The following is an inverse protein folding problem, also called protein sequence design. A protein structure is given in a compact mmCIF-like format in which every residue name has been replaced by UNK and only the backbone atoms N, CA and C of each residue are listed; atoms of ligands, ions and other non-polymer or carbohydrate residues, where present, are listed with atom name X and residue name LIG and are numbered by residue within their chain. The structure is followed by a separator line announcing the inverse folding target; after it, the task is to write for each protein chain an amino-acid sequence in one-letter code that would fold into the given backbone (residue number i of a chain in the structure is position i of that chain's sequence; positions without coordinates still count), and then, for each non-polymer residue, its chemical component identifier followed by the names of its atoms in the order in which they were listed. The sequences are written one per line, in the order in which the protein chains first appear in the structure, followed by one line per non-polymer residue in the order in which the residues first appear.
data_IF_724482415453
#
_entry.id   IF_724482415453
#
_cell.length_a   1.000
_cell.length_b   1.000
_cell.length_c   1.000
_cell.angle_alpha   90.00
_cell.angle_beta   90.00
_cell.angle_gamma   90.00
#
_symmetry.space_group_name_H-M   'P 1'
#
loop_
_entity.id
_entity.type
_entity.pdbx_description
1 polymer ?
#
# COMPACT_ATOMS: atom_id res chain seq x y z
N UNK A 1 16.38 -11.33 2.04
CA UNK A 1 15.34 -10.85 3.19
C UNK A 1 14.02 -11.19 2.74
N UNK A 2 13.24 -11.80 3.59
CA UNK A 2 11.74 -12.00 2.99
C UNK A 2 10.57 -11.21 3.40
N UNK A 3 11.10 -10.29 1.98
CA UNK A 3 9.98 -8.99 2.41
C UNK A 3 9.16 -8.77 1.45
N UNK A 4 7.85 -8.44 1.82
CA UNK A 4 6.54 -8.76 1.00
C UNK A 4 5.63 -7.82 1.11
N UNK A 5 4.65 -7.16 0.01
CA UNK A 5 3.94 -6.06 -0.05
C UNK A 5 2.61 -6.78 0.02
N UNK A 6 1.27 -6.01 0.12
CA UNK A 6 0.40 -6.67 -0.22
C UNK A 6 -0.56 -5.64 -0.66
N UNK A 7 -1.20 -4.89 -1.54
CA UNK A 7 -1.94 -3.98 -2.20
C UNK A 7 -3.13 -4.16 -2.03
N UNK A 8 -4.23 -3.51 -1.73
CA UNK A 8 -5.30 -4.32 -1.73
C UNK A 8 -6.68 -2.76 -2.10
N UNK A 9 -7.28 -2.52 -3.39
CA UNK A 9 -8.14 -1.43 -3.42
C UNK A 9 -9.47 -1.96 -4.24
N UNK A 10 -10.35 -1.40 -3.86
CA UNK A 10 -11.68 -1.50 -4.60
C UNK A 10 -11.89 0.01 -5.52
N UNK A 11 -12.27 -0.35 -6.57
CA UNK A 11 -13.15 0.51 -7.82
C UNK A 11 -14.41 0.01 -7.66
N UNK A 12 -15.02 1.37 -7.76
CA UNK A 12 -16.73 1.22 -8.09
C UNK A 12 -16.86 1.38 -9.73
N UNK A 13 -17.74 1.50 -10.09
CA UNK A 13 -18.44 1.59 -11.66
C UNK A 13 -18.49 2.80 -12.16
N UNK A 14 -18.20 3.62 -11.76
CA UNK A 14 -18.09 5.14 -11.50
C UNK A 14 -16.67 5.54 -11.81
N UNK A 15 -15.58 5.10 -11.45
CA UNK A 15 -14.30 5.29 -11.11
C UNK A 15 -13.38 4.84 -12.42
N UNK A 16 -12.62 5.92 -12.77
CA UNK A 16 -11.76 5.32 -14.32
C UNK A 16 -10.80 4.90 -13.42
N UNK A 17 -10.66 3.12 -13.95
CA UNK A 17 -9.87 2.40 -14.06
C UNK A 17 -8.67 2.15 -14.83
N UNK A 18 -8.62 3.19 -16.04
CA UNK A 18 -6.78 3.24 -16.36
C UNK A 18 -6.23 4.44 -15.78
N UNK A 19 -7.07 4.79 -15.14
CA UNK A 19 -6.74 6.34 -14.28
C UNK A 19 -5.81 5.91 -13.00
N UNK A 20 -6.28 5.01 -12.60
CA UNK A 20 -5.90 4.34 -11.13
C UNK A 20 -4.79 3.72 -11.50
N UNK A 21 -4.72 2.84 -12.76
CA UNK A 21 -3.20 1.99 -12.82
C UNK A 21 -2.09 2.78 -12.95
N UNK A 22 -2.26 3.56 -14.01
CA UNK A 22 -1.76 4.56 -15.03
C UNK A 22 -1.02 4.79 -13.78
N UNK A 23 -1.54 5.90 -12.07
CA UNK A 23 -1.13 6.37 -10.97
C UNK A 23 0.08 5.54 -10.21
N UNK A 24 -0.90 4.59 -10.51
CA UNK A 24 -0.14 3.42 -9.50
C UNK A 24 1.35 3.19 -10.18
N UNK A 25 1.42 2.95 -11.45
CA UNK A 25 2.55 2.94 -12.39
C UNK A 25 3.82 3.91 -12.34
N UNK A 26 2.74 4.84 -11.96
CA UNK A 26 3.74 6.44 -11.88
C UNK A 26 4.26 6.96 -10.57
N UNK A 27 3.55 6.29 -9.75
CA UNK A 27 4.04 6.76 -8.39
C UNK A 27 5.11 5.64 -7.88
N UNK A 28 4.54 4.34 -8.06
CA UNK A 28 5.29 3.23 -7.13
C UNK A 28 5.85 1.99 -8.56
N UNK A 29 5.95 2.42 -9.97
CA UNK A 29 6.63 1.91 -10.97
C UNK A 29 6.16 0.39 -11.12
N UNK A 30 4.53 0.03 -10.38
CA UNK A 30 4.03 -1.40 -10.73
C UNK A 30 3.17 -1.13 -11.83
N UNK A 31 3.51 -2.34 -12.32
CA UNK A 31 3.09 -2.47 -13.52
C UNK A 31 1.61 -2.88 -13.57
N UNK A 32 0.75 -2.85 -14.49
CA UNK A 32 -0.84 -3.23 -14.38
C UNK A 32 -0.88 -4.74 -14.29
N UNK A 33 -0.01 -5.61 -14.89
CA UNK A 33 -0.02 -6.95 -15.45
C UNK A 33 0.46 -7.57 -13.91
N UNK A 34 0.85 -7.31 -12.42
CA UNK A 34 1.45 -7.25 -10.83
C UNK A 34 0.30 -6.97 -10.39
N UNK A 35 -1.05 -6.14 -10.86
CA UNK A 35 -2.44 -6.34 -10.18
C UNK A 35 -3.09 -7.60 -11.11
N UNK A 36 -4.24 -8.58 -10.07
CA UNK A 36 -4.81 -9.23 -10.14
C UNK A 36 -6.41 -8.67 -10.19
N UNK A 37 -7.17 -8.54 -11.11
CA UNK A 37 -8.72 -7.77 -10.84
C UNK A 37 -9.94 -9.12 -10.70
N UNK A 38 -10.63 -9.03 -9.79
CA UNK A 38 -11.69 -9.73 -9.46
C UNK A 38 -13.00 -8.85 -9.93
N UNK A 39 -14.30 -8.85 -10.79
CA UNK A 39 -15.24 -8.36 -10.74
C UNK A 39 -16.18 -9.20 -10.08
N UNK A 40 -17.18 -8.18 -9.05
CA UNK A 40 -18.05 -8.63 -8.01
C UNK A 40 -19.40 -7.68 -8.34
N UNK A 41 -20.21 -8.59 -7.84
CA UNK A 41 -21.82 -8.04 -8.36
C UNK A 41 -21.70 -6.51 -6.90
N UNK A 42 -21.52 -5.35 -7.10
CA UNK A 42 -22.47 -4.57 -5.58
C UNK A 42 -23.12 -4.28 -5.71
N UNK A 43 -23.67 -3.22 -4.93
CA UNK A 43 -25.47 -2.65 -4.80
C UNK A 43 -25.75 -2.57 -5.50
N UNK A 44 -27.07 -2.61 -6.30
CA UNK A 44 -27.80 -2.45 -7.14
C UNK A 44 -27.41 -2.84 -8.06
N UNK A 45 -26.48 -4.41 -8.22
CA UNK A 45 -25.67 -4.72 -9.16
C UNK A 45 -24.89 -4.09 -9.88
N UNK A 46 -24.28 -2.93 -9.49
CA UNK A 46 -23.10 -2.02 -10.16
C UNK A 46 -22.17 -2.74 -10.09
N UNK A 47 -20.90 -3.45 -10.80
CA UNK A 47 -19.62 -3.67 -11.08
C UNK A 47 -18.73 -3.20 -9.76
N UNK A 48 -18.13 -4.42 -9.42
CA UNK A 48 -17.05 -3.89 -8.38
C UNK A 48 -16.03 -4.30 -8.62
N UNK A 49 -14.91 -3.95 -8.78
CA UNK A 49 -13.24 -4.08 -9.28
C UNK A 49 -12.70 -4.74 -8.06
N UNK A 50 -12.26 -5.90 -7.65
CA UNK A 50 -11.17 -5.85 -6.39
C UNK A 50 -9.87 -6.26 -7.12
N UNK A 51 -8.99 -5.02 -6.70
CA UNK A 51 -7.82 -5.24 -7.36
C UNK A 51 -6.73 -5.56 -6.00
N UNK A 52 -5.38 -6.04 -6.48
CA UNK A 52 -5.02 -6.77 -5.21
C UNK A 52 -3.35 -6.74 -5.81
N UNK A 53 -2.15 -6.99 -5.19
CA UNK A 53 -1.31 -6.96 -6.04
C UNK A 53 -0.13 -7.65 -5.04
N UNK A 54 0.57 -8.82 -5.17
CA UNK A 54 1.51 -9.10 -3.81
C UNK A 54 2.97 -9.06 -4.78
N UNK A 55 3.94 -8.20 -4.28
CA UNK A 55 5.06 -7.64 -4.78
C UNK A 55 6.26 -8.63 -3.89
N UNK A 56 7.11 -9.11 -3.90
CA UNK A 56 8.31 -9.77 -3.20
C UNK A 56 9.41 -9.67 -3.75
N UNK A 57 10.05 -9.85 -3.10
CA UNK A 57 11.94 -9.24 -2.78
C UNK A 57 12.50 -8.40 -3.63
N UNK A 58 12.68 -8.08 -4.71
CA UNK A 58 13.32 -6.61 -5.28
C UNK A 58 12.18 -5.86 -5.71
N UNK A 59 11.05 -6.41 -5.80
CA UNK A 59 9.77 -5.48 -6.56
C UNK A 59 9.51 -4.90 -5.02
N UNK A 60 8.90 -5.81 -4.07
CA UNK A 60 8.75 -5.27 -3.11
C UNK A 60 9.96 -4.29 -2.44
N UNK A 61 10.82 -4.59 -2.32
CA UNK A 61 11.84 -3.51 -1.95
C UNK A 61 12.18 -2.30 -2.52
N UNK A 62 11.92 -2.28 -3.70
CA UNK A 62 11.43 -0.98 -4.42
C UNK A 62 10.47 -0.23 -3.97
N UNK A 63 9.42 -1.26 -4.08
CA UNK A 63 7.95 -0.61 -3.74
C UNK A 63 8.45 0.63 -2.02
N UNK A 64 8.76 -0.32 -1.40
CA UNK A 64 8.82 0.49 -0.13
C UNK A 64 9.79 1.67 -0.14
N UNK A 65 10.74 1.52 -0.98
CA UNK A 65 11.60 2.82 -1.01
C UNK A 65 11.06 4.13 -1.15
N UNK A 66 10.29 3.73 -3.01
CA UNK A 66 9.46 4.73 -3.35
C UNK A 66 8.71 5.49 -2.25
N UNK A 67 7.59 4.34 -1.84
CA UNK A 67 6.60 4.59 -0.80
C UNK A 67 7.10 5.63 0.55
N UNK A 68 8.37 5.74 0.77
CA UNK A 68 8.45 5.82 1.63
C UNK A 68 8.94 7.36 2.21
N UNK A 69 9.89 7.32 0.83
CA UNK A 69 10.27 8.62 0.37
C UNK A 69 9.53 9.72 -0.21
N UNK A 70 8.20 8.58 -0.89
CA UNK A 70 6.94 10.19 -1.58
C UNK A 70 6.36 10.83 -0.25
N UNK A 71 6.07 9.84 0.90
CA UNK A 71 5.74 10.30 1.47
C UNK A 71 5.46 11.75 2.40
N UNK A 72 4.50 12.64 2.86
CA UNK A 72 4.97 13.53 3.59
C UNK A 72 6.37 13.32 4.41
N UNK A 73 6.85 14.45 5.68
CA UNK A 73 7.67 14.31 6.39
C UNK A 73 7.03 13.75 7.79
N UNK A 74 6.13 14.40 8.30
CA UNK A 74 4.93 14.84 9.32
C UNK A 74 4.46 13.38 9.19
N UNK A 75 3.75 12.61 8.57
CA UNK A 75 3.60 11.43 8.21
C UNK A 75 4.35 10.47 8.63
N UNK A 76 5.39 10.77 7.75
CA UNK A 76 6.68 9.42 7.81
C UNK A 76 6.88 9.24 9.48
N UNK A 77 7.23 10.80 9.84
CA UNK A 77 7.99 10.80 11.13
C UNK A 77 6.70 10.10 12.35
N UNK A 78 5.57 10.10 12.46
CA UNK A 78 4.32 9.86 13.01
C UNK A 78 4.26 8.63 13.05
N UNK A 79 4.16 7.62 11.75
CA UNK A 79 4.35 6.47 11.13
C UNK A 79 6.01 5.42 11.59
N UNK A 80 6.85 6.47 11.77
CA UNK A 80 8.34 6.28 12.15
C UNK A 80 8.07 5.92 14.20
N UNK A 81 7.83 7.11 14.50
CA UNK A 81 7.83 7.27 15.88
C UNK A 81 7.01 5.97 16.41
N UNK A 82 5.95 5.77 16.35
CA UNK A 82 4.48 5.07 16.78
C UNK A 82 4.44 3.59 15.76
N UNK A 83 5.66 3.14 15.21
CA UNK A 83 5.38 1.79 13.95
C UNK A 83 4.54 0.29 14.79
N UNK A 84 4.54 0.65 16.09
CA UNK A 84 4.38 -0.89 16.52
C UNK A 84 2.07 -0.76 16.57
N UNK A 85 1.94 0.62 16.32
CA UNK A 85 0.23 0.98 16.17
C UNK A 85 -0.07 0.69 15.13
N UNK A 86 1.08 0.21 14.14
CA UNK A 86 0.52 0.20 12.80
C UNK A 86 0.64 -1.26 12.33
N UNK A 87 1.03 -1.98 13.42
CA UNK A 87 2.04 -3.23 12.97
C UNK A 87 0.55 -3.85 13.56
N UNK A 88 -0.02 -5.03 12.70
CA UNK A 88 -1.21 -5.86 13.22
C UNK A 88 -0.06 -7.47 12.86
N UNK A 89 -1.04 -8.78 12.81
CA UNK A 89 -0.31 -9.80 12.66
C UNK A 89 -0.05 -9.99 10.99
N UNK A 90 -0.53 -9.03 10.31
CA UNK A 90 -0.15 -9.02 8.75
C UNK A 90 1.15 -8.22 8.54
N UNK A 91 1.54 -7.69 9.21
CA UNK A 91 2.57 -6.57 9.30
C UNK A 91 2.15 -5.30 9.45
N UNK A 92 2.79 -4.58 8.63
CA UNK A 92 3.01 -2.96 8.96
C UNK A 92 1.74 -2.79 8.24
N UNK A 93 0.69 -2.05 8.24
CA UNK A 93 -0.15 -1.95 7.80
C UNK A 93 -0.65 -0.23 7.54
N UNK A 94 -1.17 0.14 6.54
CA UNK A 94 -1.21 1.43 6.30
C UNK A 94 -2.43 1.62 5.10
N UNK A 95 -3.09 2.71 5.01
CA UNK A 95 -3.64 3.36 4.26
C UNK A 95 -4.02 4.35 3.47
N UNK A 96 -3.65 5.06 2.77
CA UNK A 96 -3.21 5.89 1.84
C UNK A 96 -5.17 6.55 0.64
N UNK A 97 -5.20 7.41 0.96
CA UNK A 97 -6.03 7.97 -0.05
C UNK A 97 -5.93 7.72 -1.59
N UNK A 98 -7.40 7.13 -2.08
CA UNK A 98 -6.76 6.73 -3.48
C UNK A 98 -7.30 7.91 -4.57
N UNK A 99 -8.28 8.95 -4.15
CA UNK A 99 -8.70 10.38 -4.49
C UNK A 99 -7.03 11.05 -4.61
N UNK A 100 -6.74 11.07 -3.57
CA UNK A 100 -5.43 11.92 -3.54
C UNK A 100 -4.44 11.39 -4.08
N UNK A 101 -3.76 10.29 -4.35
CA UNK A 101 -3.31 9.69 -5.42
C UNK A 101 -3.36 9.75 -6.71
N UNK A 102 -4.88 10.03 -7.62
CA UNK A 102 -4.92 10.70 -8.57
C UNK A 102 -4.62 11.92 -8.79
N UNK A 103 -3.92 12.93 -7.87
CA UNK A 103 -3.24 13.98 -7.91
C UNK A 103 -1.85 13.96 -7.81
N UNK A 104 -1.70 12.36 -7.73
CA UNK A 104 -0.01 12.70 -7.43
C UNK A 104 0.50 12.57 -6.19
N UNK A 105 -0.98 12.56 -5.22
CA UNK A 105 -0.27 13.11 -3.66
C UNK A 105 -0.40 11.62 -3.18
N UNK A 106 0.57 11.00 -2.35
CA UNK A 106 0.59 10.13 -1.41
C UNK A 106 0.36 10.86 0.05
N UNK A 107 -1.18 10.48 0.37
CA UNK A 107 -1.57 11.00 2.16
C UNK A 107 -2.45 9.55 3.01
N UNK A 108 -1.94 9.72 4.21
CA UNK A 108 -2.64 8.84 4.57
C UNK A 108 -3.88 9.30 4.87
N UNK A 109 -5.14 7.95 4.74
CA UNK A 109 -6.76 8.20 5.14
C UNK A 109 -7.54 6.95 5.61
N UNK A 110 -8.43 7.46 6.16
CA UNK A 110 -9.42 6.23 6.76
C UNK A 110 -10.24 6.19 5.54
N UNK A 111 -10.93 7.26 5.06
CA UNK A 111 -12.08 6.95 3.91
C UNK A 111 -11.28 6.74 2.44
N UNK A 112 -11.82 5.63 1.54
CA UNK A 112 -11.42 5.23 -0.01
C UNK A 112 -10.46 4.65 0.02
N UNK A 113 -9.65 3.71 0.58
CA UNK A 113 -8.65 4.10 0.73
C UNK A 113 -7.81 2.96 -0.34
N UNK A 114 -6.61 2.96 -0.48
CA UNK A 114 -5.56 1.87 -0.85
C UNK A 114 -5.18 1.61 0.52
N UNK A 115 -5.59 -0.03 0.62
CA UNK A 115 -4.35 -0.77 1.42
C UNK A 115 -2.97 -1.08 1.26
N UNK A 116 -2.10 -1.11 2.05
CA UNK A 116 -0.56 -1.02 2.25
C UNK A 116 -0.23 -2.20 2.87
N UNK A 117 0.31 -3.08 3.47
CA UNK A 117 0.42 -4.23 3.82
C UNK A 117 1.93 -4.35 3.83
N UNK A 118 2.57 -4.32 4.61
CA UNK A 118 4.28 -4.57 4.32
C UNK A 118 4.73 -5.74 5.25
N UNK A 119 5.31 -6.85 5.08
CA UNK A 119 5.63 -7.64 5.74
C UNK A 119 6.94 -8.06 6.00
N UNK A 120 7.56 -8.44 7.25
CA UNK A 120 8.99 -9.28 7.13
C UNK A 120 9.13 -9.99 8.02
N UNK A 121 10.07 -10.93 8.31
CA UNK A 121 9.70 -12.20 8.99
C UNK A 121 10.55 -11.04 10.66
N UNK A 122 9.57 -11.17 11.86
CA UNK A 122 10.26 -11.20 13.08
C UNK A 122 9.89 -12.36 13.86
N UNK A 123 11.09 -12.74 14.12
CA UNK A 123 11.37 -13.91 15.22
C UNK A 123 11.18 -13.63 16.61
N UNK A 124 12.01 -12.06 16.61
CA UNK A 124 11.91 -11.68 18.40
C UNK A 124 10.84 -10.63 18.83
N UNK A 125 9.76 -10.93 19.18
CA UNK A 125 8.87 -10.21 19.17
C UNK A 125 8.76 -8.23 19.34
N UNK A 126 9.75 -8.14 20.56
CA UNK A 126 10.49 -6.65 21.03
C UNK A 126 11.20 -6.13 19.76
N UNK A 127 12.08 -6.85 18.88
CA UNK A 127 12.61 -5.82 17.74
C UNK A 127 11.18 -5.49 16.78
N UNK A 128 10.35 -5.98 16.51
CA UNK A 128 9.37 -5.68 15.86
C UNK A 128 9.11 -4.24 15.49
N UNK A 129 9.36 -3.04 16.49
CA UNK A 129 9.52 -1.51 16.27
C UNK A 129 10.94 -1.57 15.72
N UNK A 130 12.21 -2.02 15.69
CA UNK A 130 13.43 -1.66 15.47
C UNK A 130 13.80 -2.33 13.52
N UNK A 131 12.99 -3.09 13.40
CA UNK A 131 12.55 -3.99 12.40
C UNK A 131 11.89 -3.21 11.35
N UNK A 132 11.08 -2.70 11.52
CA UNK A 132 9.76 -1.84 10.66
C UNK A 132 10.59 -0.67 10.77
N UNK A 133 10.87 -0.18 11.40
CA UNK A 133 11.98 1.25 11.37
C UNK A 133 12.78 1.11 10.69
N UNK A 134 13.57 0.07 10.40
CA UNK A 134 15.31 0.02 9.47
C UNK A 134 14.34 -0.08 7.83
N UNK A 135 13.27 -0.76 7.62
CA UNK A 135 12.66 -0.78 6.39
C UNK A 135 12.38 0.16 5.96
N UNK A 136 11.83 1.44 7.11
CA UNK A 136 10.97 2.80 6.28
C UNK A 136 12.31 3.41 5.85
N UNK A 137 13.75 3.32 6.88
CA UNK A 137 14.68 4.54 6.15
C UNK A 137 15.21 3.87 5.09
N UNK A 138 15.30 2.79 4.81
CA UNK A 138 16.34 1.90 3.14
C UNK A 138 15.55 3.15 1.88
#
# INVERSE_FOLDING_TARGET
MQLEVKINLILHATENEKKVFEELEINFQIEQSEFQVEEVSGHFYNPILLISSKLKRKTAQNFVSLFFSKMKKEEFEEIFNYVEDYVTSSGLSLRISKQKLMSGILALSREDTIKINISTPVYVKNETKKIYQELMRK
#
